data_IF_445800634756
#
_entry.id   IF_445800634756
#
_cell.length_a   1.000
_cell.length_b   1.000
_cell.length_c   1.000
_cell.angle_alpha   90.00
_cell.angle_beta   90.00
_cell.angle_gamma   90.00
#
_symmetry.space_group_name_H-M   'P 1'
#
loop_
_entity.id
_entity.type
_entity.pdbx_description
1 polymer ?
#
# COMPACT_ATOMS: atom_id res chain seq x y z
N UNK A 1 -8.53 -15.09 21.88
CA UNK A 1 -9.52 -13.57 21.70
C UNK A 1 -9.66 -13.81 20.35
N UNK A 2 -11.08 -13.32 19.90
CA UNK A 2 -11.41 -13.52 18.92
C UNK A 2 -10.39 -12.18 17.59
N UNK A 3 -9.77 -12.86 16.07
CA UNK A 3 -9.41 -12.02 15.78
C UNK A 3 -10.22 -10.94 14.71
N UNK A 4 -9.84 -10.00 15.11
CA UNK A 4 -10.94 -8.69 14.65
C UNK A 4 -10.29 -8.68 12.82
N UNK A 5 -11.22 -8.53 12.39
CA UNK A 5 -11.17 -8.07 11.04
C UNK A 5 -10.92 -6.43 10.68
N UNK A 6 -9.70 -6.61 10.15
CA UNK A 6 -9.53 -4.74 10.22
C UNK A 6 -9.85 -4.56 8.38
N UNK A 7 -10.27 -3.78 8.35
CA UNK A 7 -11.21 -2.53 6.96
C UNK A 7 -9.48 -2.13 6.20
N UNK A 8 -9.33 -2.13 5.30
CA UNK A 8 -8.62 -1.00 4.69
C UNK A 8 -9.15 -0.34 3.60
N UNK A 9 -9.66 0.65 3.05
CA UNK A 9 -10.76 1.10 1.96
C UNK A 9 -9.41 1.62 1.10
N UNK A 10 -9.33 1.75 -0.45
CA UNK A 10 -8.67 2.15 -1.86
C UNK A 10 -8.99 2.58 -2.27
N UNK A 11 -10.30 3.11 -1.70
CA UNK A 11 -10.85 4.46 -2.82
C UNK A 11 -10.35 5.29 -3.59
N UNK A 12 -9.03 6.14 -3.53
CA UNK A 12 -8.25 6.93 -3.46
C UNK A 12 -6.80 6.63 -4.74
N UNK A 13 -7.02 5.23 -4.16
CA UNK A 13 -5.34 4.58 -4.94
C UNK A 13 -6.46 4.24 -6.08
N UNK A 14 -6.79 3.13 -5.79
CA UNK A 14 -7.45 2.14 -6.67
C UNK A 14 -8.83 2.35 -7.64
N UNK A 15 -9.73 3.96 -7.12
CA UNK A 15 -9.88 4.75 -8.08
C UNK A 15 -9.65 5.60 -8.97
N UNK A 16 -8.36 5.72 -8.95
CA UNK A 16 -7.67 6.50 -9.75
C UNK A 16 -7.90 6.02 -11.00
N UNK A 17 -7.37 4.87 -11.11
CA UNK A 17 -7.24 4.43 -12.72
C UNK A 17 -8.19 4.51 -13.83
N UNK A 18 -9.51 5.18 -13.04
CA UNK A 18 -10.31 5.53 -13.70
C UNK A 18 -10.26 7.10 -14.47
N UNK A 19 -9.96 8.12 -13.60
CA UNK A 19 -9.78 8.93 -13.84
C UNK A 19 -8.67 9.61 -13.65
N UNK A 20 -7.31 9.07 -13.81
CA UNK A 20 -5.84 9.42 -13.61
C UNK A 20 -6.09 10.27 -12.43
N UNK A 21 -5.70 9.86 -11.13
CA UNK A 21 -6.24 10.39 -10.13
C UNK A 21 -7.25 11.65 -9.50
N UNK A 22 -7.61 12.08 -10.51
CA UNK A 22 -7.91 13.70 -10.80
C UNK A 22 -9.55 13.52 -9.91
N UNK A 23 -9.44 13.93 -8.44
CA UNK A 23 -10.35 13.93 -7.69
C UNK A 23 -10.93 15.13 -7.32
N UNK A 24 -9.96 16.06 -7.45
CA UNK A 24 -10.03 17.23 -6.71
C UNK A 24 -9.94 17.34 -5.51
N UNK A 25 -9.11 18.41 -4.92
CA UNK A 25 -8.22 18.53 -3.27
C UNK A 25 -9.88 18.10 -2.60
N UNK A 26 -10.54 18.72 -2.40
CA UNK A 26 -11.68 18.63 -1.44
C UNK A 26 -12.39 17.57 -1.25
N UNK A 27 -12.36 16.64 -2.43
CA UNK A 27 -13.15 15.52 -2.48
C UNK A 27 -11.96 14.48 -1.58
N UNK A 28 -10.64 14.83 -2.34
CA UNK A 28 -9.18 13.65 -1.54
C UNK A 28 -9.85 13.90 -0.29
N UNK A 29 -9.93 15.49 0.28
CA UNK A 29 -9.74 15.46 1.56
C UNK A 29 -11.33 14.57 2.49
N UNK A 30 -12.20 15.05 1.67
CA UNK A 30 -13.71 14.81 2.15
C UNK A 30 -14.01 12.91 1.96
N UNK A 31 -13.41 12.57 1.26
CA UNK A 31 -13.77 10.94 1.30
C UNK A 31 -12.71 10.64 2.41
N UNK A 32 -11.66 11.16 2.72
CA UNK A 32 -10.42 10.52 3.83
C UNK A 32 -11.70 10.60 5.37
N UNK A 33 -11.76 12.12 5.31
CA UNK A 33 -12.48 12.59 6.31
C UNK A 33 -14.15 11.36 6.65
N UNK A 34 -14.89 10.91 6.20
CA UNK A 34 -15.84 10.66 6.08
C UNK A 34 -15.40 8.94 6.29
N UNK A 35 -14.61 8.03 5.01
CA UNK A 35 -13.88 6.94 6.25
C UNK A 35 -13.32 7.18 7.01
N UNK A 36 -12.81 8.11 7.60
CA UNK A 36 -12.17 7.94 9.22
C UNK A 36 -13.28 8.37 10.33
N UNK A 37 -14.39 8.79 9.70
CA UNK A 37 -15.46 8.84 10.59
C UNK A 37 -16.58 7.58 10.55
N UNK A 38 -16.36 6.60 9.24
CA UNK A 38 -17.48 5.39 8.85
C UNK A 38 -16.03 4.08 10.07
N UNK A 39 -15.27 4.62 10.61
CA UNK A 39 -14.69 3.92 11.15
C UNK A 39 -13.32 3.08 10.46
N UNK A 40 -12.97 3.17 9.17
CA UNK A 40 -11.66 2.37 8.43
C UNK A 40 -10.85 2.20 9.65
N UNK A 41 -10.24 0.91 9.22
CA UNK A 41 -8.59 0.87 10.31
C UNK A 41 -7.72 1.33 9.39
N UNK A 42 -7.86 1.06 8.12
CA UNK A 42 -6.38 1.83 7.34
C UNK A 42 -7.18 2.48 5.91
N UNK A 43 -6.43 3.51 5.89
CA UNK A 43 -7.03 4.31 4.20
C UNK A 43 -5.68 4.37 3.78
N UNK A 44 -6.05 3.97 2.30
CA UNK A 44 -5.38 4.44 0.82
C UNK A 44 -5.26 5.85 0.68
N UNK A 45 -4.69 6.64 1.17
CA UNK A 45 -4.58 8.22 0.34
C UNK A 45 -3.89 8.28 -0.84
N UNK A 46 -3.73 7.59 -1.45
CA UNK A 46 -3.14 7.44 -2.78
C UNK A 46 -2.10 6.82 -3.25
N UNK A 47 -1.46 6.56 -4.41
CA UNK A 47 -0.20 6.32 -5.27
C UNK A 47 1.18 7.22 -5.05
N UNK A 48 2.32 6.94 -4.87
CA UNK A 48 3.82 7.44 -5.12
C UNK A 48 3.94 7.24 -6.46
N UNK A 49 4.48 7.85 -7.32
CA UNK A 49 4.54 8.04 -7.75
C UNK A 49 5.95 9.05 -8.46
N UNK A 50 7.12 9.28 -8.40
CA UNK A 50 8.26 10.10 -8.79
C UNK A 50 8.39 10.71 -9.87
N UNK A 51 7.40 9.69 -10.63
CA UNK A 51 7.75 10.61 -12.04
C UNK A 51 6.35 11.37 -12.80
N UNK A 52 5.87 11.70 -12.05
CA UNK A 52 4.54 12.43 -11.94
C UNK A 52 4.88 13.99 -11.38
N UNK A 53 4.28 14.58 -12.03
CA UNK A 53 4.51 16.09 -11.45
C UNK A 53 3.41 16.18 -9.89
N UNK A 54 3.61 17.41 -9.50
CA UNK A 54 2.41 17.41 -8.20
C UNK A 54 1.75 18.37 -9.11
N UNK A 55 -0.02 17.98 -8.44
CA UNK A 55 -0.96 18.43 -8.81
C UNK A 55 -1.82 18.05 -7.36
N UNK A 56 -2.54 18.98 -6.36
CA UNK A 56 -3.38 19.34 -5.39
C UNK A 56 -5.00 18.74 -5.57
N UNK A 57 -5.28 18.42 -6.65
CA UNK A 57 -6.16 17.78 -7.36
C UNK A 57 -5.53 16.23 -7.36
N UNK A 58 -4.69 15.37 -7.26
CA UNK A 58 -4.73 14.10 -8.08
C UNK A 58 -4.03 13.34 -6.63
N UNK A 59 -4.53 12.45 -6.08
CA UNK A 59 -4.12 11.08 -5.59
C UNK A 59 -3.28 10.52 -5.91
N UNK A 60 -2.47 10.67 -6.53
CA UNK A 60 -1.36 9.70 -7.45
C UNK A 60 -0.13 11.01 -7.10
N UNK A 61 0.69 11.13 -6.16
CA UNK A 61 1.62 11.90 -5.64
C UNK A 61 3.05 12.09 -6.10
N UNK A 62 4.54 12.62 -6.20
CA UNK A 62 5.73 12.59 -6.65
C UNK A 62 6.62 12.07 -5.52
N UNK A 63 6.20 12.57 -4.27
CA UNK A 63 6.49 12.38 -3.15
C UNK A 63 5.98 12.22 -1.47
N UNK A 64 6.38 11.95 -0.67
CA UNK A 64 5.59 11.88 0.69
C UNK A 64 5.45 13.35 1.27
N UNK A 65 5.99 14.50 1.15
CA UNK A 65 5.80 15.77 0.92
C UNK A 65 4.36 16.15 0.31
N UNK A 66 4.12 15.76 -1.01
CA UNK A 66 3.53 15.84 -1.62
C UNK A 66 1.96 15.46 -1.24
N UNK A 67 2.39 14.42 -0.02
CA UNK A 67 0.85 13.54 0.63
C UNK A 67 0.63 14.73 1.54
N UNK A 68 1.76 15.58 2.50
CA UNK A 68 1.61 16.41 3.18
C UNK A 68 0.54 18.19 2.95
N UNK A 69 1.24 18.23 1.77
CA UNK A 69 0.50 19.01 1.28
C UNK A 69 -0.72 19.56 1.16
N UNK A 70 -1.57 18.23 0.63
CA UNK A 70 -2.96 17.64 0.45
C UNK A 70 -3.42 17.38 1.61
N UNK A 71 -2.79 16.84 2.45
CA UNK A 71 -3.42 16.58 3.91
C UNK A 71 -2.81 17.77 5.44
N UNK A 72 -1.83 18.41 4.67
CA UNK A 72 -1.51 19.30 5.81
C UNK A 72 -2.63 19.85 7.07
N UNK A 73 -3.72 20.41 6.45
CA UNK A 73 -4.91 20.65 7.50
C UNK A 73 -6.04 19.52 7.93
N UNK A 74 -5.58 18.31 7.53
CA UNK A 74 -6.49 16.90 7.92
C UNK A 74 -5.64 16.56 9.03
N UNK A 75 -7.13 16.58 10.04
CA UNK A 75 -6.26 16.23 11.60
C UNK A 75 -6.50 14.32 11.20
N UNK A 76 -5.42 13.94 11.55
CA UNK A 76 -5.22 12.54 11.83
C UNK A 76 -6.56 11.74 12.87
N UNK A 77 -6.98 10.82 12.60
CA UNK A 77 -7.91 10.22 13.86
C UNK A 77 -7.38 8.91 13.85
N UNK A 78 -8.34 7.92 14.07
CA UNK A 78 -8.02 6.74 14.69
C UNK A 78 -7.14 5.31 13.02
N UNK A 79 -8.24 5.83 12.43
CA UNK A 79 -7.09 4.94 10.91
C UNK A 79 -5.86 5.38 10.70
N UNK A 80 -5.32 3.87 10.11
CA UNK A 80 -3.77 4.23 9.77
C UNK A 80 -3.79 4.56 8.45
N UNK A 81 -3.34 6.27 8.32
CA UNK A 81 -3.07 6.01 6.37
C UNK A 81 -1.86 5.63 5.84
N UNK A 82 -1.93 5.21 5.07
CA UNK A 82 -0.83 4.49 4.07
C UNK A 82 -0.72 5.08 2.69
N UNK A 83 -0.14 4.76 1.97
CA UNK A 83 0.33 4.94 0.49
C UNK A 83 0.69 3.61 -0.49
N UNK A 84 0.50 3.97 -1.54
CA UNK A 84 0.66 2.52 -2.00
C UNK A 84 2.11 2.84 -3.05
N UNK A 85 3.12 2.11 -3.64
CA UNK A 85 4.42 2.32 -4.39
C UNK A 85 3.89 0.83 -5.37
N UNK A 86 3.96 0.80 -6.49
CA UNK A 86 4.64 -0.27 -7.43
C UNK A 86 6.46 -0.08 -7.60
N UNK A 87 6.88 -1.12 -6.99
CA UNK A 87 8.38 -0.94 -7.11
C UNK A 87 9.31 -0.23 -8.75
N UNK A 88 9.75 0.70 -8.44
CA UNK A 88 10.57 1.11 -9.41
C UNK A 88 9.71 2.54 -9.97
N UNK A 89 8.25 3.20 -8.94
CA UNK A 89 7.62 4.05 -9.58
C UNK A 89 7.96 5.48 -8.88
N UNK A 90 8.52 4.92 -7.85
CA UNK A 90 9.22 6.24 -6.56
C UNK A 90 10.65 5.75 -5.88
N UNK A 91 11.34 6.64 -6.01
CA UNK A 91 12.88 6.54 -5.24
C UNK A 91 12.95 6.46 -3.92
N UNK A 92 13.62 6.18 -3.05
CA UNK A 92 13.85 6.38 -1.74
C UNK A 92 13.97 7.82 -1.15
N UNK A 93 14.76 8.38 -2.48
CA UNK A 93 14.80 10.15 -2.10
C UNK A 93 13.72 10.82 -2.04
N UNK A 94 12.50 10.13 -2.65
CA UNK A 94 11.81 11.04 -2.69
C UNK A 94 10.34 10.56 -1.62
N UNK A 95 10.99 9.92 -0.27
CA UNK A 95 10.35 9.26 0.66
C UNK A 95 10.83 9.83 1.86
N UNK A 96 10.40 10.48 2.58
CA UNK A 96 10.91 11.18 3.93
C UNK A 96 10.51 10.11 4.69
N UNK A 97 10.95 10.27 6.13
CA UNK A 97 10.95 10.01 7.68
C UNK A 97 9.22 9.80 7.77
N UNK A 98 9.19 8.78 8.45
CA UNK A 98 7.71 8.37 8.90
C UNK A 98 7.00 9.37 9.45
N UNK A 99 7.56 9.88 10.39
CA UNK A 99 7.28 11.46 11.54
C UNK A 99 7.25 12.44 11.04
N UNK A 100 8.11 12.42 9.79
CA UNK A 100 7.99 13.94 9.21
C UNK A 100 6.59 13.94 8.00
N UNK A 101 6.11 12.90 7.97
CA UNK A 101 4.90 12.78 7.25
C UNK A 101 3.49 12.41 7.47
N UNK A 102 2.77 12.89 6.77
CA UNK A 102 0.91 12.43 6.93
C UNK A 102 0.69 11.19 6.87
N UNK A 103 1.56 10.24 6.31
CA UNK A 103 0.81 8.80 5.99
C UNK A 103 1.96 7.80 7.66
N UNK A 104 1.17 6.86 7.95
CA UNK A 104 1.84 5.77 8.64
C UNK A 104 2.51 4.45 8.42
N UNK A 105 2.45 4.87 6.84
CA UNK A 105 2.41 2.75 6.30
C UNK A 105 2.54 3.20 5.00
N UNK A 106 3.29 2.62 4.15
CA UNK A 106 4.13 2.48 2.80
C UNK A 106 3.63 0.93 2.47
N UNK A 107 2.62 0.54 1.43
CA UNK A 107 1.97 -0.76 0.74
C UNK A 107 3.02 -0.78 -0.71
N UNK A 108 3.54 -1.25 -0.26
CA UNK A 108 4.74 -1.94 -1.86
C UNK A 108 4.19 -3.20 -2.69
N UNK A 109 4.12 -3.11 -3.81
CA UNK A 109 3.68 -3.81 -4.96
C UNK A 109 4.97 -4.55 -5.93
N UNK A 110 5.08 -5.79 -5.73
CA UNK A 110 6.58 -5.58 -7.07
C UNK A 110 5.92 -7.13 -7.89
N UNK A 111 6.25 -7.70 -8.68
CA UNK A 111 6.71 -8.91 -9.46
C UNK A 111 7.49 -9.54 -9.02
N UNK A 112 6.88 -10.91 -8.46
CA UNK A 112 8.13 -11.80 -8.54
C UNK A 112 9.35 -11.78 -9.05
N UNK A 113 9.48 -11.86 -10.09
CA UNK A 113 11.07 -12.02 -10.52
C UNK A 113 11.72 -10.40 -10.06
N UNK A 114 11.20 -9.58 -9.18
CA UNK A 114 11.75 -8.35 -9.49
C UNK A 114 12.33 -8.45 -7.57
N UNK A 115 11.69 -9.60 -7.12
CA UNK A 115 12.15 -9.57 -5.39
C UNK A 115 13.50 -9.62 -5.28
N UNK A 116 14.30 -9.74 -5.64
CA UNK A 116 15.89 -9.33 -5.20
C UNK A 116 16.34 -8.00 -5.05
N UNK A 117 15.52 -7.15 -6.09
CA UNK A 117 15.03 -5.77 -6.03
C UNK A 117 14.24 -5.40 -5.17
N UNK A 118 13.05 -5.85 -4.73
CA UNK A 118 12.58 -4.94 -3.97
C UNK A 118 12.73 -5.22 -2.82
N UNK A 119 13.42 -6.57 -2.17
CA UNK A 119 13.21 -6.52 -0.80
C UNK A 119 14.37 -5.48 0.02
N UNK A 120 15.46 -5.11 -0.33
CA UNK A 120 16.37 -4.12 0.14
C UNK A 120 15.53 -2.63 -0.17
N UNK A 121 14.82 -2.56 -1.34
CA UNK A 121 13.77 -1.37 -1.15
C UNK A 121 12.74 -1.15 0.29
N UNK A 122 12.02 -2.25 0.22
CA UNK A 122 11.23 -2.93 1.24
C UNK A 122 11.54 -2.61 2.39
N UNK A 123 13.16 -2.82 3.09
CA UNK A 123 13.85 -2.89 4.04
C UNK A 123 14.21 -1.36 4.25
N UNK A 124 14.46 -0.57 3.22
CA UNK A 124 14.77 0.82 3.70
C UNK A 124 13.29 1.64 3.69
N UNK A 125 12.76 1.08 3.12
CA UNK A 125 11.08 1.35 3.68
C UNK A 125 10.92 1.19 5.01
N UNK A 126 10.91 0.10 5.44
CA UNK A 126 11.12 -0.05 7.05
C UNK A 126 11.98 0.41 8.41
N UNK A 127 13.12 0.64 7.68
CA UNK A 127 14.10 1.62 8.26
C UNK A 127 14.02 3.28 8.32
N UNK A 128 13.19 4.04 7.60
CA UNK A 128 12.34 5.24 7.65
C UNK A 128 11.38 5.37 8.19
N UNK A 129 10.75 4.15 9.14
CA UNK A 129 9.98 4.10 10.24
C UNK A 129 8.32 3.69 9.81
N UNK A 130 8.21 3.23 8.96
CA UNK A 130 6.64 2.98 8.40
C UNK A 130 6.32 1.93 8.42
N UNK A 131 5.26 1.35 8.79
CA UNK A 131 4.75 0.33 8.33
C UNK A 131 4.17 -0.30 7.38
N UNK A 132 5.23 -1.36 7.21
CA UNK A 132 5.54 -1.85 5.52
C UNK A 132 4.78 -2.83 5.31
N UNK A 133 3.81 -2.69 4.50
CA UNK A 133 3.06 -3.75 3.75
C UNK A 133 3.54 -4.24 2.32
N UNK A 134 3.49 -5.52 2.22
CA UNK A 134 4.30 -6.05 1.19
C UNK A 134 2.94 -6.73 0.43
N UNK A 135 2.45 -7.06 -1.03
CA UNK A 135 1.65 -7.61 -1.63
C UNK A 135 2.49 -8.66 -2.54
N UNK A 136 1.64 -9.91 -2.41
CA UNK A 136 1.77 -10.67 -3.56
C UNK A 136 0.75 -10.40 -4.63
N UNK A 137 1.41 -9.70 -5.65
CA UNK A 137 0.02 -9.31 -6.94
C UNK A 137 0.45 -11.03 -7.93
N UNK A 138 -0.59 -11.24 -8.45
CA UNK A 138 -0.68 -12.33 -9.73
C UNK A 138 -0.61 -13.48 -8.88
N UNK A 139 -0.80 -13.40 -7.92
CA UNK A 139 -0.74 -14.74 -6.95
C UNK A 139 -1.29 -16.47 -7.89
N UNK A 140 -1.85 -16.09 -8.72
CA UNK A 140 -2.38 -17.36 -9.69
C UNK A 140 -1.26 -17.81 -10.30
N UNK A 141 0.20 -17.19 -10.85
CA UNK A 141 0.76 -17.24 -11.71
C UNK A 141 2.13 -18.30 -10.40
N UNK A 142 1.86 -18.54 -9.48
CA UNK A 142 2.78 -18.80 -8.60
C UNK A 142 2.69 -20.12 -8.66
N UNK A 143 3.41 -21.21 -8.80
CA UNK A 143 3.56 -22.52 -8.03
C UNK A 143 4.12 -22.36 -6.40
N UNK A 144 3.48 -23.67 -5.96
CA UNK A 144 3.55 -24.10 -5.28
C UNK A 144 4.72 -23.60 -3.97
N UNK A 145 6.01 -23.99 -4.93
CA UNK A 145 7.66 -24.14 -4.68
C UNK A 145 7.83 -22.65 -4.38
N UNK A 146 7.46 -21.68 -5.18
CA UNK A 146 7.40 -20.38 -5.97
C UNK A 146 7.45 -19.56 -4.66
N UNK A 147 5.88 -19.94 -3.99
CA UNK A 147 5.01 -19.62 -2.86
C UNK A 147 5.37 -19.47 -1.96
N UNK A 148 6.12 -20.81 -1.48
CA UNK A 148 6.97 -21.09 0.30
C UNK A 148 8.05 -20.46 -0.21
N UNK A 149 9.30 -20.23 -1.73
CA UNK A 149 10.24 -19.34 -1.03
C UNK A 149 9.75 -17.73 -1.22
N UNK A 150 8.69 -16.84 -1.89
CA UNK A 150 8.39 -15.96 -1.75
C UNK A 150 8.40 -15.62 -0.06
N UNK A 151 7.59 -16.83 0.37
CA UNK A 151 6.97 -15.89 1.89
C UNK A 151 8.11 -15.82 2.73
N UNK A 152 9.16 -17.14 2.44
CA UNK A 152 10.15 -17.16 3.75
C UNK A 152 10.87 -16.13 3.16
N UNK A 153 10.93 -15.41 1.91
CA UNK A 153 11.61 -14.02 1.92
C UNK A 153 11.34 -12.80 2.68
N UNK A 154 9.83 -13.10 2.35
CA UNK A 154 8.99 -11.91 2.80
C UNK A 154 9.26 -12.09 4.59
N UNK A 155 8.87 -13.23 5.40
CA UNK A 155 9.26 -13.38 6.48
C UNK A 155 10.71 -12.68 6.80
N UNK A 156 11.72 -12.85 6.32
CA UNK A 156 13.06 -12.22 6.59
C UNK A 156 13.00 -11.12 6.95
N UNK A 157 11.90 -10.09 6.34
CA UNK A 157 11.80 -8.87 6.69
C UNK A 157 10.47 -8.66 7.25
N UNK A 158 10.18 -9.29 8.21
CA UNK A 158 9.20 -9.10 8.88
C UNK A 158 7.85 -7.48 9.18
N UNK A 159 7.60 -7.82 7.48
CA UNK A 159 6.69 -6.78 7.22
C UNK A 159 5.51 -6.64 8.07
N UNK A 160 5.03 -5.34 8.32
CA UNK A 160 3.85 -5.17 9.51
C UNK A 160 2.40 -6.00 8.73
N UNK A 161 2.10 -5.91 7.16
CA UNK A 161 1.48 -7.06 7.12
C UNK A 161 1.49 -7.34 5.90
N UNK A 162 1.66 -8.75 5.40
CA UNK A 162 1.55 -9.32 3.82
C UNK A 162 0.11 -9.37 3.37
N UNK A 163 0.02 -9.29 2.28
CA UNK A 163 -1.19 -9.36 1.46
C UNK A 163 -1.31 -10.42 0.31
N UNK A 164 -2.48 -11.53 -0.15
CA UNK A 164 -2.37 -12.20 -0.94
C UNK A 164 -3.08 -11.11 -2.19
N UNK A 165 -2.98 -10.77 -3.26
CA UNK A 165 -3.96 -10.31 -3.97
C UNK A 165 -4.11 -11.01 -5.02
N UNK A 166 -5.33 -11.21 -5.11
CA UNK A 166 -6.12 -11.85 -6.91
C UNK A 166 -6.23 -10.92 -7.71
N UNK A 167 -5.27 -10.78 -8.46
CA UNK A 167 -5.21 -9.54 -9.71
C UNK A 167 -5.68 -9.68 -10.82
N UNK A 168 -6.54 -10.83 -11.00
CA UNK A 168 -7.23 -10.96 -11.81
C UNK A 168 -8.36 -11.88 -11.73
N UNK A 169 -9.08 -11.83 -10.81
CA UNK A 169 -10.52 -12.24 -10.09
C UNK A 169 -10.26 -13.97 -10.37
N UNK A 170 -9.30 -14.71 -10.56
CA UNK A 170 -9.33 -16.02 -10.30
C UNK A 170 -9.03 -16.96 -9.28
N UNK A 171 -9.00 -16.37 -8.18
CA UNK A 171 -8.88 -17.45 -7.31
C UNK A 171 -10.52 -17.80 -6.85
N UNK A 172 -10.54 -19.23 -6.78
CA UNK A 172 -11.45 -20.04 -5.75
C UNK A 172 -11.26 -20.45 -4.45
N UNK A 173 -12.29 -20.50 -3.60
CA UNK A 173 -12.19 -21.20 -2.22
C UNK A 173 -11.24 -22.23 -2.12
N UNK A 174 -10.82 -23.30 -2.96
CA UNK A 174 -9.81 -23.91 -2.68
C UNK A 174 -8.36 -23.34 -2.85
N UNK A 175 -8.06 -22.73 -4.22
CA UNK A 175 -7.21 -21.89 -4.08
C UNK A 175 -7.03 -20.95 -2.79
N UNK A 176 -7.43 -20.76 -2.77
CA UNK A 176 -7.52 -18.96 -1.24
C UNK A 176 -7.18 -20.11 -0.54
N UNK A 177 -7.82 -21.39 -0.02
CA UNK A 177 -7.67 -22.25 1.11
C UNK A 177 -6.24 -22.61 1.15
N UNK A 178 -5.34 -22.42 0.07
CA UNK A 178 -4.29 -23.28 -0.10
C UNK A 178 -2.90 -22.35 0.04
N UNK A 179 -3.55 -20.82 -0.68
CA UNK A 179 -2.59 -19.99 0.28
C UNK A 179 -2.67 -19.45 1.29
N UNK A 180 -3.89 -19.65 2.12
CA UNK A 180 -3.86 -19.51 3.23
C UNK A 180 -2.89 -20.43 4.32
N UNK A 181 -2.82 -21.27 3.93
CA UNK A 181 -1.37 -22.74 4.33
C UNK A 181 -0.30 -22.21 4.16
N UNK A 182 0.19 -21.73 3.26
CA UNK A 182 1.26 -21.29 3.04
C UNK A 182 1.87 -20.18 3.82
N UNK A 183 1.23 -19.22 4.41
CA UNK A 183 0.97 -18.00 5.04
C UNK A 183 1.06 -17.94 6.92
N UNK A 184 0.46 -18.90 7.06
CA UNK A 184 -0.07 -19.57 8.59
C UNK A 184 0.85 -19.79 9.01
#
# INVERSE_FOLDING_TARGET
>A
MEKKVLMLDCTLRDGGYVNDWDFGHSTITGIYKRLEAAGADYIEVGFLDDRREFDINRSIMPSTEAINKIFGSVKKGKAIPVAMIDFGTCSLDSIGSCDSTFIDGIRVIFKKEKIDQALPFCKAIKEKGYKLFIQAISITAYSDIEMLEYVNRINEIKPYAFSIVDTYGLLDNSSMARYFYFID
#
